data_IF_474874206898
#
_entry.id   IF_474874206898
#
_cell.length_a   1.000
_cell.length_b   1.000
_cell.length_c   1.000
_cell.angle_alpha   90.00
_cell.angle_beta   90.00
_cell.angle_gamma   90.00
#
_symmetry.space_group_name_H-M   'P 1'
#
loop_
_entity.id
_entity.type
_entity.pdbx_description
1 polymer ?
#
# COMPACT_ATOMS: atom_id res chain seq x y z
N UNK A 1 -13.31 -6.41 12.53
CA UNK A 1 -14.10 -5.47 13.18
C UNK A 1 -12.24 -4.46 13.47
N UNK A 2 -13.36 -2.92 13.27
CA UNK A 2 -12.19 -1.66 13.76
C UNK A 2 -12.17 -1.69 15.26
N UNK A 3 -10.88 -1.40 15.33
CA UNK A 3 -11.25 -1.18 16.91
C UNK A 3 -9.80 0.49 17.45
N UNK A 4 -9.94 0.90 17.92
CA UNK A 4 -9.29 2.39 18.59
C UNK A 4 -8.67 1.80 19.92
N UNK A 5 -7.46 1.93 19.93
CA UNK A 5 -7.13 2.11 21.50
C UNK A 5 -6.88 3.22 22.23
N UNK A 6 -6.38 3.52 23.25
CA UNK A 6 -6.75 4.58 24.13
C UNK A 6 -5.89 5.57 23.70
N UNK A 7 -4.76 5.76 22.50
CA UNK A 7 -4.42 6.55 22.10
C UNK A 7 -5.00 7.18 20.94
N UNK A 8 -6.31 6.66 20.40
CA UNK A 8 -6.86 7.10 19.49
C UNK A 8 -6.04 6.05 17.92
N UNK A 9 -5.63 5.01 17.79
CA UNK A 9 -4.85 4.49 16.94
C UNK A 9 -5.89 3.58 16.49
N UNK A 10 -6.05 3.87 15.19
CA UNK A 10 -6.80 2.64 14.37
C UNK A 10 -6.12 1.46 14.37
N UNK A 11 -6.85 0.27 14.87
CA UNK A 11 -6.16 -1.32 14.51
C UNK A 11 -7.46 -2.14 13.51
N UNK A 12 -6.70 -2.40 12.89
CA UNK A 12 -7.22 -3.10 11.61
C UNK A 12 -6.99 -4.65 12.27
N UNK A 13 -8.01 -6.07 11.95
CA UNK A 13 -7.34 -7.01 12.60
C UNK A 13 -7.02 -7.41 11.21
N UNK A 14 -6.34 -8.36 11.35
CA UNK A 14 -6.14 -8.96 9.79
C UNK A 14 -6.03 -10.55 9.87
N UNK A 15 -7.20 -10.71 9.15
CA UNK A 15 -8.04 -12.33 9.10
C UNK A 15 -7.17 -13.21 8.14
N UNK A 16 -7.24 -14.21 8.98
CA UNK A 16 -6.50 -15.24 8.58
C UNK A 16 -4.92 -15.55 9.13
N UNK A 17 -4.56 -14.37 9.76
CA UNK A 17 -3.01 -14.85 10.40
C UNK A 17 -3.05 -15.92 11.23
N UNK A 18 -1.87 -16.71 10.79
CA UNK A 18 -2.02 -17.63 11.64
C UNK A 18 -0.35 -17.81 12.61
N UNK A 19 -0.23 -18.41 13.22
CA UNK A 19 1.32 -19.06 13.84
C UNK A 19 1.55 -20.00 12.98
N UNK A 20 1.92 -20.08 11.60
CA UNK A 20 2.44 -20.47 10.84
C UNK A 20 4.10 -21.22 11.22
N UNK A 21 4.66 -22.00 10.65
CA UNK A 21 6.02 -22.23 10.70
C UNK A 21 6.77 -20.64 10.10
N UNK A 22 8.10 -21.23 10.09
CA UNK A 22 8.97 -20.02 10.09
C UNK A 22 9.20 -19.26 8.20
N UNK A 23 7.53 -18.66 8.23
CA UNK A 23 7.89 -17.99 6.76
C UNK A 23 8.30 -16.87 6.77
N UNK A 24 9.22 -16.44 5.93
CA UNK A 24 9.62 -15.24 5.72
C UNK A 24 8.29 -14.42 5.43
N UNK A 25 8.21 -13.12 6.31
CA UNK A 25 7.02 -12.11 6.13
C UNK A 25 8.26 -10.63 6.23
N UNK A 26 7.71 -10.46 4.44
CA UNK A 26 8.05 -8.77 4.37
C UNK A 26 7.11 -7.90 5.08
N UNK A 27 7.93 -6.99 5.95
CA UNK A 27 7.07 -5.78 6.13
C UNK A 27 7.43 -4.80 5.54
N UNK A 28 6.69 -3.72 5.25
CA UNK A 28 7.14 -2.24 5.16
C UNK A 28 7.16 -1.61 6.16
N UNK A 29 8.69 -0.88 6.60
CA UNK A 29 8.45 -0.06 7.48
C UNK A 29 8.87 0.94 6.86
N UNK A 30 9.67 1.51 6.31
CA UNK A 30 9.58 2.65 5.39
C UNK A 30 8.98 2.84 3.95
N UNK A 31 8.45 4.03 3.68
CA UNK A 31 8.00 3.77 2.26
C UNK A 31 7.99 5.55 2.23
N UNK A 32 7.77 6.18 1.20
CA UNK A 32 8.27 7.47 0.90
C UNK A 32 7.69 7.69 -0.83
N UNK A 33 7.02 9.22 -0.61
CA UNK A 33 6.69 9.55 -2.28
C UNK A 33 7.77 9.86 -2.65
N UNK A 34 7.85 10.47 -3.72
CA UNK A 34 8.74 11.09 -4.60
C UNK A 34 9.72 12.37 -4.35
N UNK A 35 9.06 13.15 -3.30
CA UNK A 35 9.12 14.15 -2.59
C UNK A 35 10.26 13.88 -1.71
N UNK A 36 9.84 12.43 -1.19
CA UNK A 36 10.46 12.46 0.72
C UNK A 36 9.95 12.13 1.93
N UNK A 37 8.62 12.17 1.27
CA UNK A 37 7.59 11.92 2.82
C UNK A 37 7.21 11.14 2.70
N UNK A 38 6.96 10.68 4.44
CA UNK A 38 6.99 9.03 4.90
C UNK A 38 5.50 9.01 4.46
N UNK A 39 5.65 7.83 4.62
CA UNK A 39 3.51 7.19 4.01
C UNK A 39 3.37 6.26 5.02
N UNK A 40 4.10 6.13 5.56
CA UNK A 40 4.05 5.24 7.19
C UNK A 40 2.92 5.87 7.87
N UNK A 41 2.04 5.76 8.45
CA UNK A 41 1.16 6.28 9.46
C UNK A 41 0.75 5.62 10.75
N UNK A 42 1.16 6.93 11.87
CA UNK A 42 1.09 5.89 12.97
C UNK A 42 0.03 5.46 13.79
N UNK A 43 -0.67 6.79 13.27
CA UNK A 43 -2.42 6.23 13.22
C UNK A 43 -3.54 4.55 13.17
N UNK A 44 -2.35 4.12 12.04
CA UNK A 44 -3.02 3.17 11.24
C UNK A 44 -2.44 1.86 11.79
N UNK A 45 -2.71 0.84 11.76
CA UNK A 45 -2.25 -0.38 12.17
C UNK A 45 -2.98 -1.42 11.20
N UNK A 46 -2.51 -2.53 11.34
CA UNK A 46 -2.80 -3.79 10.32
C UNK A 46 -2.13 -4.62 11.37
N UNK A 47 -3.10 -5.24 12.50
CA UNK A 47 -2.42 -5.90 13.12
C UNK A 47 -1.56 -5.57 13.88
N UNK A 48 -0.46 -5.27 14.29
CA UNK A 48 0.63 -4.60 14.25
C UNK A 48 1.78 -3.76 14.58
N UNK A 49 1.49 -3.71 12.98
CA UNK A 49 2.23 -2.99 12.25
C UNK A 49 2.03 -1.97 11.51
N UNK A 50 2.43 -0.60 11.53
CA UNK A 50 1.59 0.69 11.32
C UNK A 50 1.58 0.52 9.59
N UNK A 51 0.84 1.22 9.55
CA UNK A 51 -0.04 0.53 7.87
C UNK A 51 0.44 2.32 6.87
N UNK A 52 0.44 1.88 5.69
CA UNK A 52 0.55 2.88 4.90
C UNK A 52 -0.60 3.65 4.45
N UNK A 53 -0.34 5.07 4.19
CA UNK A 53 -1.72 6.17 3.84
C UNK A 53 -1.44 6.46 2.68
N UNK A 54 -2.10 6.57 1.43
CA UNK A 54 -2.28 6.71 0.28
C UNK A 54 -3.32 7.81 0.04
N UNK A 55 -3.23 8.94 -0.41
CA UNK A 55 -4.21 9.91 -1.27
C UNK A 55 -4.83 8.91 -2.31
N UNK A 56 -6.15 9.03 -2.39
CA UNK A 56 -6.66 8.71 -3.45
C UNK A 56 -7.76 9.52 -3.87
N UNK A 57 -8.15 9.47 -5.59
CA UNK A 57 -9.01 10.28 -5.86
C UNK A 57 -9.83 9.69 -7.42
N UNK A 58 -10.36 9.80 -7.47
CA UNK A 58 -11.61 9.32 -8.48
C UNK A 58 -12.72 10.80 -8.86
N UNK A 59 -12.34 10.79 -10.28
CA UNK A 59 -13.32 11.89 -10.19
C UNK A 59 -13.33 12.88 -9.70
N UNK A 60 -14.36 13.36 -9.42
CA UNK A 60 -14.43 14.68 -7.73
C UNK A 60 -14.08 14.25 -6.77
N UNK A 61 -14.25 13.01 -6.63
CA UNK A 61 -13.96 12.31 -4.82
C UNK A 61 -12.62 12.27 -4.39
N UNK A 62 -12.27 12.58 -3.12
CA UNK A 62 -11.07 12.68 -2.64
C UNK A 62 -11.38 11.70 -1.13
N UNK A 63 -9.96 10.96 -1.19
CA UNK A 63 -10.10 10.39 -0.10
C UNK A 63 -8.67 9.81 0.30
N UNK A 64 -8.66 8.83 1.41
CA UNK A 64 -7.25 8.01 1.10
C UNK A 64 -7.94 6.09 1.72
N UNK A 65 -6.52 5.85 1.35
CA UNK A 65 -6.27 4.01 1.46
C UNK A 65 -5.45 4.21 2.25
N UNK A 66 -5.96 3.15 3.04
CA UNK A 66 -4.82 2.76 3.96
C UNK A 66 -4.31 1.28 3.30
N UNK A 67 -3.64 0.72 3.29
CA UNK A 67 -2.80 -0.61 3.32
C UNK A 67 -1.90 -1.00 4.28
N UNK A 68 -2.18 -2.54 4.21
CA UNK A 68 -0.94 -3.54 5.02
C UNK A 68 0.26 -3.47 4.53
N UNK A 69 1.11 -3.10 5.50
CA UNK A 69 2.23 -2.97 5.16
C UNK A 69 3.11 -4.06 4.70
N UNK A 70 2.24 -5.51 5.44
CA UNK A 70 2.61 -6.65 4.85
C UNK A 70 2.50 -6.66 3.50
N UNK A 71 3.67 -7.43 3.25
CA UNK A 71 3.58 -7.16 1.33
C UNK A 71 3.23 -8.11 1.42
N UNK A 72 2.31 -8.50 0.44
CA UNK A 72 1.41 -9.59 -0.33
C UNK A 72 0.14 -9.57 0.30
N UNK A 73 -0.20 -8.95 1.37
CA UNK A 73 -1.95 -8.72 2.13
C UNK A 73 -2.05 -7.84 0.93
N UNK A 74 -3.63 -7.86 0.37
CA UNK A 74 -4.50 -6.84 0.17
C UNK A 74 -5.26 -6.55 0.78
N UNK A 75 -4.99 -6.15 1.94
CA UNK A 75 -6.14 -5.43 3.31
C UNK A 75 -6.22 -4.17 2.63
N UNK A 76 -6.97 -3.40 2.35
CA UNK A 76 -6.84 -2.12 1.71
C UNK A 76 -8.16 -1.22 2.66
N UNK A 77 -8.31 0.04 3.33
CA UNK A 77 -9.57 0.29 4.12
C UNK A 77 -9.50 2.15 3.24
N UNK A 78 -10.51 1.96 2.45
CA UNK A 78 -10.82 3.52 2.20
C UNK A 78 -11.54 4.09 3.44
N UNK A 79 -10.83 5.72 3.36
CA UNK A 79 -11.46 6.46 4.26
C UNK A 79 -11.90 7.79 3.29
N UNK A 80 -12.74 8.60 3.69
CA UNK A 80 -13.80 9.59 3.01
C UNK A 80 -13.93 8.70 1.48
N UNK A 81 -13.61 7.88 1.12
CA UNK A 81 -13.95 7.65 -0.40
C UNK A 81 -14.88 6.36 -0.66
N UNK A 82 -15.54 6.04 -1.24
CA UNK A 82 -16.06 5.46 -1.74
C UNK A 82 -15.64 4.19 -2.49
N UNK A 83 -15.23 2.72 -2.76
CA UNK A 83 -14.43 2.39 -3.76
C UNK A 83 -15.14 0.82 -3.86
N UNK A 84 -15.15 0.98 -5.72
CA UNK A 84 -15.62 -0.08 -6.54
C UNK A 84 -14.85 -0.87 -7.08
N UNK A 85 -14.73 -1.95 -7.02
CA UNK A 85 -14.01 -2.61 -7.74
C UNK A 85 -13.85 -2.63 -9.08
N UNK A 86 -13.05 -2.87 -9.53
CA UNK A 86 -12.27 -2.73 -11.14
C UNK A 86 -12.23 -1.20 -11.81
N UNK A 87 -12.46 0.03 -10.42
CA UNK A 87 -12.24 1.38 -10.51
C UNK A 87 -10.53 1.83 -10.85
N UNK A 88 -10.47 2.34 -11.51
CA UNK A 88 -8.68 3.40 -11.49
C UNK A 88 -8.45 4.31 -10.62
N UNK A 89 -7.61 4.45 -9.86
CA UNK A 89 -7.90 5.84 -8.92
C UNK A 89 -6.32 6.12 -9.26
N UNK A 90 -6.57 7.86 -8.97
CA UNK A 90 -5.12 8.23 -8.92
C UNK A 90 -4.70 8.35 -7.74
N UNK A 91 -3.63 7.98 -7.57
CA UNK A 91 -3.57 7.68 -6.01
C UNK A 91 -1.82 8.88 -5.84
N UNK A 92 -2.01 9.42 -4.88
CA UNK A 92 -0.84 10.04 -4.38
C UNK A 92 -0.27 10.11 -2.76
N UNK A 93 0.66 11.37 -2.40
CA UNK A 93 0.92 11.53 -1.40
C UNK A 93 -0.06 12.77 -0.60
N UNK A 94 0.08 11.89 0.70
CA UNK A 94 -1.16 12.57 1.43
C UNK A 94 -0.56 13.81 2.20
N UNK A 95 0.97 13.58 2.43
CA UNK A 95 1.45 14.91 2.97
C UNK A 95 1.60 16.40 1.34
N UNK A 96 2.28 15.91 0.48
CA UNK A 96 2.32 16.90 -0.66
C UNK A 96 1.33 16.96 -1.75
N UNK A 97 0.66 15.97 -1.74
CA UNK A 97 -0.77 16.04 -2.73
C UNK A 97 0.03 15.45 -4.23
N UNK A 98 1.74 15.27 -4.26
CA UNK A 98 1.82 14.17 -5.11
C UNK A 98 1.42 13.39 -6.16
N UNK A 99 1.14 13.15 -7.35
CA UNK A 99 0.81 11.83 -8.10
C UNK A 99 2.13 11.04 -7.83
N UNK A 100 1.56 9.97 -7.25
CA UNK A 100 2.12 8.87 -7.53
C UNK A 100 3.21 8.61 -9.07
N UNK A 101 4.65 8.20 -9.27
CA UNK A 101 5.24 7.67 -10.12
C UNK A 101 4.78 6.50 -11.21
N UNK A 102 4.69 6.45 -12.16
CA UNK A 102 4.13 5.51 -12.99
C UNK A 102 5.17 4.28 -13.08
N UNK A 103 5.03 3.35 -12.75
CA UNK A 103 6.38 2.36 -13.05
C UNK A 103 5.93 1.14 -14.14
N UNK A 104 4.81 0.93 -14.70
CA UNK A 104 4.52 0.29 -16.10
C UNK A 104 3.09 -0.12 -15.49
N UNK A 105 2.80 -0.44 -16.52
CA UNK A 105 1.38 -1.16 -16.70
C UNK A 105 1.04 -2.16 -15.37
N UNK A 106 0.15 -2.38 -15.14
CA UNK A 106 -0.28 -3.99 -14.43
C UNK A 106 -0.90 -4.49 -15.66
N UNK A 107 -0.94 -6.45 -15.65
CA UNK A 107 -1.18 -7.52 -16.44
C UNK A 107 -2.64 -7.32 -16.14
N UNK A 108 -3.33 -6.73 -15.17
CA UNK A 108 -5.12 -5.92 -15.12
C UNK A 108 -5.75 -4.95 -15.83
N UNK A 109 -4.39 -4.51 -16.26
CA UNK A 109 -5.41 -3.68 -17.74
C UNK A 109 -4.80 -1.78 -16.76
N UNK A 110 -4.79 -2.24 -15.68
CA UNK A 110 -4.07 -0.76 -14.65
C UNK A 110 -2.77 -0.21 -15.00
N UNK A 111 -2.22 0.56 -13.51
CA UNK A 111 -0.86 0.95 -13.89
C UNK A 111 -0.03 0.78 -12.37
N UNK A 112 1.08 0.28 -12.61
CA UNK A 112 1.44 -0.21 -10.96
C UNK A 112 2.30 1.32 -10.62
N UNK A 113 1.68 2.03 -9.99
CA UNK A 113 2.13 3.44 -9.22
C UNK A 113 3.27 3.22 -8.23
N UNK A 114 4.59 3.95 -8.22
CA UNK A 114 5.36 3.42 -7.32
C UNK A 114 5.66 4.42 -5.85
N UNK A 115 6.21 3.84 -4.84
CA UNK A 115 6.69 4.29 -3.77
C UNK A 115 8.06 3.88 -3.53
N UNK A 116 8.80 4.38 -2.55
CA UNK A 116 10.28 4.42 -2.30
C UNK A 116 10.69 3.65 -0.96
N UNK A 117 11.43 2.84 -1.15
CA UNK A 117 11.21 2.19 0.60
C UNK A 117 12.85 3.60 1.15
N UNK A 118 12.79 4.63 0.54
CA UNK A 118 14.46 5.05 0.63
C UNK A 118 13.70 6.74 0.40
N UNK A 119 14.05 7.67 1.08
CA UNK A 119 13.38 9.18 1.03
C UNK A 119 14.19 10.06 -0.61
N UNK A 120 14.41 9.34 -1.05
CA UNK A 120 15.18 9.56 -2.54
C UNK A 120 14.57 9.01 -3.34
N UNK A 121 14.46 9.52 -4.89
CA UNK A 121 13.83 8.63 -5.91
C UNK A 121 14.75 7.70 -6.25
N UNK A 122 14.55 6.11 -6.74
CA UNK A 122 15.50 5.59 -6.48
C UNK A 122 14.66 3.95 -7.20
N UNK A 123 14.32 3.73 -8.44
CA UNK A 123 13.98 2.37 -8.87
C UNK A 123 14.25 0.96 -8.08
N UNK A 124 15.67 1.18 -8.05
CA UNK A 124 16.23 0.06 -7.34
C UNK A 124 15.81 -0.76 -5.64
N UNK A 125 15.29 0.86 -5.36
CA UNK A 125 14.55 0.11 -3.75
C UNK A 125 12.83 1.26 -4.47
N UNK A 126 12.47 0.06 -4.34
CA UNK A 126 11.07 0.93 -4.48
C UNK A 126 9.84 -0.24 -4.65
N UNK A 127 8.41 0.42 -4.49
CA UNK A 127 7.39 -0.98 -4.09
C UNK A 127 6.44 -0.49 -5.54
N UNK A 128 6.01 -0.98 -6.14
CA UNK A 128 4.93 -0.65 -7.35
C UNK A 128 3.62 -1.67 -6.81
N UNK A 129 2.44 -0.74 -6.61
CA UNK A 129 0.89 -1.22 -6.80
C UNK A 129 0.23 -1.15 -7.64
N UNK A 130 -0.39 -1.79 -7.94
CA UNK A 130 -1.73 -1.81 -8.61
C UNK A 130 -3.03 -0.34 -8.29
N UNK A 131 -3.20 0.16 -9.29
CA UNK A 131 -4.05 1.67 -8.86
C UNK A 131 -5.38 1.01 -9.12
N UNK A 132 -5.71 -0.14 -9.39
CA UNK A 132 -7.16 -0.75 -9.97
C UNK A 132 -7.75 -1.08 -8.53
N UNK A 133 -9.10 -0.76 -7.96
CA UNK A 133 -9.61 -1.45 -6.79
C UNK A 133 -9.35 -3.06 -7.17
N UNK A 134 -9.03 -3.57 -6.20
CA UNK A 134 -9.38 -5.23 -6.14
C UNK A 134 -8.17 -5.45 -6.77
N UNK A 135 -7.51 -5.17 -7.65
CA UNK A 135 -5.93 -5.86 -8.14
C UNK A 135 -4.72 -5.42 -6.91
N UNK A 136 -4.55 -6.74 -6.47
CA UNK A 136 -3.98 -7.38 -5.62
C UNK A 136 -2.31 -7.58 -5.53
N UNK A 137 -1.68 -7.35 -7.53
CA UNK A 137 -0.31 -7.19 -7.48
C UNK A 137 -0.06 -6.05 -7.15
N UNK A 138 1.81 -6.34 -6.48
CA UNK A 138 2.60 -5.51 -6.03
C UNK A 138 3.44 -6.55 -6.47
N UNK A 139 4.49 -5.55 -6.50
CA UNK A 139 6.08 -5.56 -6.71
C UNK A 139 7.00 -4.74 -5.84
N UNK A 140 8.14 -5.78 -5.38
CA UNK A 140 9.13 -4.94 -4.42
C UNK A 140 10.35 -4.81 -5.36
N UNK A 141 11.13 -3.90 -5.12
CA UNK A 141 12.16 -3.74 -5.77
C UNK A 141 13.47 -3.91 -4.78
N UNK A 142 14.62 -4.37 -4.58
CA UNK A 142 15.79 -4.07 -3.48
C UNK A 142 17.11 -4.52 -3.60
N UNK A 143 17.70 -3.43 -3.74
CA UNK A 143 19.10 -3.87 -4.44
C UNK A 143 18.85 -3.90 -6.02
N UNK A 144 18.06 -3.78 -6.60
CA UNK A 144 18.12 -4.16 -7.83
C UNK A 144 17.49 -5.77 -8.16
N UNK A 145 16.44 -6.15 -7.40
CA UNK A 145 16.42 -7.65 -7.34
C UNK A 145 14.99 -7.19 -7.32
N UNK A 146 14.40 -7.76 -8.41
CA UNK A 146 12.63 -7.28 -8.19
C UNK A 146 12.04 -8.78 -7.44
N UNK A 147 11.04 -8.67 -6.53
CA UNK A 147 10.20 -9.42 -5.97
C UNK A 147 9.03 -9.31 -6.52
N UNK A 148 8.03 -10.60 -6.64
CA UNK A 148 6.60 -10.48 -7.40
C UNK A 148 6.16 -11.30 -6.30
N UNK A 149 4.70 -10.89 -5.33
CA UNK A 149 3.86 -11.83 -5.08
C UNK A 149 2.83 -11.94 -5.12
N UNK A 150 2.55 -11.78 -5.82
CA UNK A 150 1.09 -11.89 -6.70
C UNK A 150 0.52 -12.66 -6.89
N UNK A 151 1.06 -14.47 -6.25
CA UNK A 151 0.88 -15.62 -6.01
C UNK A 151 0.75 -15.74 -4.90
N UNK A 152 0.78 -15.07 -3.86
CA UNK A 152 0.59 -14.88 -2.27
C UNK A 152 -0.69 -14.63 -2.31
N UNK A 153 -1.71 -13.84 -2.94
CA UNK A 153 -2.78 -13.86 -3.13
C UNK A 153 -4.06 -14.54 -3.55
N UNK A 154 -3.04 -15.63 -4.40
CA UNK A 154 -3.88 -16.37 -5.04
C UNK A 154 -4.65 -17.91 -3.98
N UNK A 155 -4.16 -17.73 -2.62
CA UNK A 155 -4.66 -18.82 -1.86
C UNK A 155 -5.54 -18.82 -1.21
#
# INVERSE_FOLDING_TARGET
MKRFDKGGLLIIPVPGKKEQGPEKIIVVKECYCQNGHSMINDRIRFGEYKGLMIAAKKGSAKGFVALSPVYGEKYRVSIDISLTEGELLSLGCPDCGAKLMSYGPCSCGGELVVMFTRPVVDFNYCIGICNRVGCSHAEIKNEGQLMTLTLYNSL
#
